data_IF_593761512824
#
_entry.id   IF_593761512824
#
_cell.length_a   1.000
_cell.length_b   1.000
_cell.length_c   1.000
_cell.angle_alpha   90.00
_cell.angle_beta   90.00
_cell.angle_gamma   90.00
#
_symmetry.space_group_name_H-M   'P 1'
#
loop_
_entity.id
_entity.type
_entity.pdbx_description
1 polymer ?
#
# COMPACT_ATOMS: atom_id res chain seq x y z
N UNK A 1 -29.77 50.63 -4.70
CA UNK A 1 -28.50 50.84 -4.99
C UNK A 1 -27.74 49.70 -4.33
N UNK A 2 -28.26 48.13 -4.47
CA UNK A 2 -28.15 47.13 -3.28
C UNK A 2 -26.23 46.13 -3.63
N UNK A 3 -24.95 46.99 -2.92
CA UNK A 3 -24.12 45.83 -2.88
C UNK A 3 -23.95 45.08 -2.06
N UNK A 4 -24.47 43.72 -2.30
CA UNK A 4 -23.87 42.57 -1.79
C UNK A 4 -22.39 42.35 -2.17
N UNK A 5 -21.60 42.65 -0.70
CA UNK A 5 -20.10 41.79 -1.18
C UNK A 5 -20.45 40.54 -0.74
N UNK A 6 -19.46 39.93 -1.90
CA UNK A 6 -19.63 38.28 -1.97
C UNK A 6 -18.60 37.90 -0.60
N UNK A 7 -19.28 37.37 0.56
CA UNK A 7 -18.76 36.64 1.62
C UNK A 7 -18.52 35.10 0.83
N UNK A 8 -17.34 34.54 -0.29
CA UNK A 8 -17.26 33.19 -0.48
C UNK A 8 -16.96 32.74 0.95
N UNK A 9 -17.19 31.32 0.77
CA UNK A 9 -16.77 30.17 2.05
C UNK A 9 -15.80 30.47 2.41
N UNK A 10 -15.04 30.94 3.42
CA UNK A 10 -14.11 30.12 4.04
C UNK A 10 -13.51 29.14 3.98
N UNK A 11 -13.31 27.89 2.98
CA UNK A 11 -12.60 26.78 3.34
C UNK A 11 -11.38 26.90 4.53
N UNK A 12 -12.17 26.66 5.64
CA UNK A 12 -10.98 26.51 7.20
C UNK A 12 -9.99 25.19 6.67
N UNK A 13 -8.60 26.11 6.56
CA UNK A 13 -7.81 24.98 6.84
C UNK A 13 -8.19 24.44 8.15
N UNK A 14 -8.56 23.25 7.60
CA UNK A 14 -8.50 21.97 9.02
C UNK A 14 -8.20 21.03 7.96
N UNK A 15 -6.79 21.35 7.61
CA UNK A 15 -6.10 20.13 6.97
C UNK A 15 -5.69 18.99 8.42
N UNK A 16 -6.31 18.82 8.53
CA UNK A 16 -5.96 17.10 9.20
C UNK A 16 -4.71 16.49 8.45
N UNK A 17 -3.86 17.11 9.36
CA UNK A 17 -2.17 16.51 8.51
C UNK A 17 -2.42 14.83 7.97
N UNK A 18 -1.79 15.19 7.18
CA UNK A 18 -1.64 13.53 6.83
C UNK A 18 -0.82 13.02 7.76
N UNK A 19 -1.07 12.13 9.06
CA UNK A 19 -0.03 12.15 9.77
C UNK A 19 0.59 10.71 8.95
N UNK A 20 2.12 11.65 9.10
CA UNK A 20 3.28 10.35 9.12
C UNK A 20 2.77 8.83 8.00
N UNK A 21 3.19 9.54 6.65
CA UNK A 21 3.18 8.04 5.73
C UNK A 21 4.21 7.18 6.33
N UNK A 22 4.26 6.14 7.23
CA UNK A 22 4.77 5.43 7.68
C UNK A 22 4.65 4.16 6.90
N UNK A 23 5.55 3.57 6.20
CA UNK A 23 5.65 2.72 5.07
C UNK A 23 5.74 1.75 5.97
N UNK A 24 6.31 1.64 7.19
CA UNK A 24 6.61 0.54 8.42
C UNK A 24 5.41 -0.19 8.81
N UNK A 25 4.64 1.07 8.92
CA UNK A 25 3.09 0.30 9.61
C UNK A 25 2.33 0.21 8.94
N UNK A 26 2.37 1.26 7.77
CA UNK A 26 1.27 0.54 6.69
C UNK A 26 1.94 0.34 4.89
N UNK A 27 2.08 -0.67 4.61
CA UNK A 27 2.97 -0.90 3.28
C UNK A 27 1.87 -0.08 2.05
N UNK A 28 1.37 0.53 2.51
CA UNK A 28 0.16 1.39 1.11
C UNK A 28 -0.10 2.81 1.41
N UNK A 29 1.03 3.20 2.83
CA UNK A 29 0.80 4.13 3.59
C UNK A 29 0.83 5.42 2.21
N UNK A 30 1.79 5.18 1.00
CA UNK A 30 2.35 5.92 -0.20
C UNK A 30 1.58 6.28 -1.17
N UNK A 31 0.50 5.00 -1.38
CA UNK A 31 -0.91 5.01 -2.06
C UNK A 31 -1.85 5.58 -1.55
N UNK A 32 -2.12 5.55 -0.59
CA UNK A 32 -3.18 6.65 0.49
C UNK A 32 -2.95 7.96 0.70
N UNK A 33 -1.70 8.25 0.89
CA UNK A 33 -1.55 9.42 0.71
C UNK A 33 -1.64 10.32 -0.63
N UNK A 34 -1.19 9.73 -1.86
CA UNK A 34 -1.22 10.32 -3.36
C UNK A 34 -2.83 10.37 -3.29
N UNK A 35 -3.51 9.67 -3.11
CA UNK A 35 -4.95 9.39 -3.53
C UNK A 35 -5.61 10.36 -2.69
N UNK A 36 -5.23 10.85 -1.42
CA UNK A 36 -5.55 11.84 -0.64
C UNK A 36 -5.37 13.26 -1.09
N UNK A 37 -3.92 13.64 -1.60
CA UNK A 37 -3.44 14.82 -2.28
C UNK A 37 -4.23 14.73 -3.55
N UNK A 38 -4.43 13.73 -4.10
CA UNK A 38 -5.15 13.91 -5.43
C UNK A 38 -6.76 14.23 -5.37
N UNK A 39 -7.30 14.30 -4.23
CA UNK A 39 -8.84 14.05 -3.81
C UNK A 39 -9.00 15.58 -3.38
N UNK A 40 -7.71 16.35 -2.60
CA UNK A 40 -7.48 17.51 -2.35
C UNK A 40 -7.43 18.58 -3.29
N UNK A 41 -6.93 18.12 -4.41
CA UNK A 41 -6.43 18.65 -5.72
C UNK A 41 -7.95 18.75 -6.38
N UNK A 42 -8.49 18.34 -6.27
CA UNK A 42 -9.60 18.29 -8.03
C UNK A 42 -11.13 17.91 -6.36
N UNK A 43 -11.19 18.73 -5.80
CA UNK A 43 -12.59 18.85 -4.93
C UNK A 43 -14.13 18.40 -6.29
N UNK A 44 -13.70 19.18 -7.49
CA UNK A 44 -14.78 19.17 -7.78
C UNK A 44 -15.33 17.81 -8.75
N UNK A 45 -14.10 17.25 -9.39
CA UNK A 45 -13.61 16.21 -10.21
C UNK A 45 -13.29 15.37 -10.00
N UNK A 46 -13.63 14.17 -8.65
CA UNK A 46 -13.47 13.14 -8.11
C UNK A 46 -12.83 11.87 -8.76
N UNK A 47 -13.18 12.13 -10.49
CA UNK A 47 -13.14 10.89 -11.25
C UNK A 47 -11.81 10.57 -12.10
N UNK A 48 -11.35 11.89 -11.73
CA UNK A 48 -9.85 12.21 -12.17
C UNK A 48 -9.04 11.76 -11.24
N UNK A 49 -9.16 11.18 -9.79
CA UNK A 49 -8.21 10.30 -9.44
C UNK A 49 -8.68 8.96 -9.42
N UNK A 50 -9.25 8.19 -10.15
CA UNK A 50 -9.45 6.76 -10.41
C UNK A 50 -8.50 6.18 -10.53
N UNK A 51 -7.40 6.47 -10.75
CA UNK A 51 -6.24 5.79 -10.88
C UNK A 51 -5.32 5.78 -9.77
N UNK A 52 -5.71 6.43 -8.62
CA UNK A 52 -5.07 6.61 -7.20
C UNK A 52 -5.71 6.18 -6.41
N UNK A 53 -6.91 5.56 -6.42
CA UNK A 53 -8.12 4.56 -5.77
C UNK A 53 -7.55 3.68 -6.32
N UNK A 54 -7.90 3.01 -7.87
CA UNK A 54 -7.09 1.93 -7.99
C UNK A 54 -5.78 1.04 -8.12
N UNK A 55 -4.72 1.88 -8.12
CA UNK A 55 -3.43 1.98 -6.62
C UNK A 55 -3.41 1.54 -5.23
N UNK A 56 -4.21 2.32 -4.75
CA UNK A 56 -4.64 1.93 -3.29
C UNK A 56 -5.04 0.46 -3.41
N UNK A 57 -5.90 0.26 -3.77
CA UNK A 57 -7.05 -1.10 -3.76
C UNK A 57 -6.58 -2.29 -3.76
N UNK A 58 -5.40 -1.97 -5.50
CA UNK A 58 -4.22 -3.01 -5.72
C UNK A 58 -3.33 -3.32 -4.55
N UNK A 59 -2.83 -2.55 -3.87
CA UNK A 59 -1.82 -2.68 -2.82
C UNK A 59 -2.60 -3.45 -1.75
N UNK A 60 -3.49 -2.84 -1.11
CA UNK A 60 -4.43 -3.50 -0.44
C UNK A 60 -4.48 -5.30 -0.66
N UNK A 61 -5.17 -5.41 -1.47
CA UNK A 61 -5.53 -6.48 -1.92
C UNK A 61 -3.98 -7.17 -2.58
N UNK A 62 -3.14 -6.88 -2.82
CA UNK A 62 -1.61 -7.36 -2.70
C UNK A 62 -1.16 -8.20 -1.63
N UNK A 63 -0.98 -7.58 -0.66
CA UNK A 63 -0.96 -7.39 0.64
C UNK A 63 -1.73 -8.34 1.56
N UNK A 64 -3.37 -8.13 1.19
CA UNK A 64 -3.95 -8.76 2.16
C UNK A 64 -3.64 -10.81 1.54
N UNK A 65 -3.51 -10.63 0.28
CA UNK A 65 -2.77 -12.03 -0.46
C UNK A 65 -2.03 -12.51 0.25
N UNK A 66 -0.69 -11.66 0.25
CA UNK A 66 0.66 -12.46 1.00
C UNK A 66 0.01 -12.46 2.66
N UNK A 67 -0.36 -11.76 3.34
CA UNK A 67 -1.00 -11.69 4.47
C UNK A 67 -1.59 -13.18 5.27
N UNK A 68 -2.69 -13.85 3.55
CA UNK A 68 -3.13 -14.75 3.71
C UNK A 68 -2.34 -16.32 3.14
N UNK A 69 -1.09 -15.80 2.63
CA UNK A 69 -0.38 -16.96 2.20
C UNK A 69 0.74 -17.22 3.76
N UNK A 70 1.29 -16.10 4.05
CA UNK A 70 1.80 -16.46 5.91
C UNK A 70 1.03 -16.84 6.45
N UNK A 71 -0.35 -16.98 6.96
CA UNK A 71 -1.05 -17.24 7.63
C UNK A 71 -1.08 -19.10 7.21
N UNK A 72 -1.55 -19.19 5.63
CA UNK A 72 -1.46 -20.48 5.86
C UNK A 72 -0.16 -21.42 5.71
N UNK A 73 0.92 -20.74 5.52
CA UNK A 73 2.39 -21.36 5.87
C UNK A 73 2.25 -21.21 7.27
N UNK A 74 2.19 -20.81 8.39
CA UNK A 74 1.99 -20.17 9.63
C UNK A 74 3.10 -19.89 10.07
N UNK A 75 2.96 -18.72 9.26
CA UNK A 75 4.93 -17.85 9.25
C UNK A 75 4.06 -16.24 10.02
N UNK A 76 4.79 -15.89 11.08
CA UNK A 76 4.05 -14.78 11.76
C UNK A 76 5.77 -13.61 11.74
N UNK A 77 4.90 -12.40 11.85
CA UNK A 77 3.92 -11.58 11.50
C UNK A 77 3.52 -11.75 10.33
N UNK A 78 2.26 -11.81 10.23
CA UNK A 78 1.22 -11.63 9.25
C UNK A 78 1.32 -10.59 8.07
N UNK A 79 1.94 -9.26 8.49
CA UNK A 79 2.02 -8.38 8.00
C UNK A 79 3.95 -8.66 8.03
N UNK A 80 4.48 -8.64 6.61
CA UNK A 80 5.81 -8.49 6.41
C UNK A 80 6.42 -7.90 6.50
N UNK A 81 8.03 -7.84 7.79
CA UNK A 81 8.51 -6.51 8.07
C UNK A 81 9.12 -5.69 6.71
N UNK A 82 9.38 -4.33 6.91
CA UNK A 82 9.86 -3.33 5.82
C UNK A 82 11.06 -4.09 4.97
N UNK A 83 12.14 -4.95 5.52
CA UNK A 83 13.21 -5.06 5.04
C UNK A 83 12.78 -6.33 3.95
N UNK A 84 11.53 -7.07 4.75
CA UNK A 84 11.28 -8.37 3.69
C UNK A 84 10.07 -7.58 1.91
N UNK A 85 9.49 -6.46 2.80
CA UNK A 85 8.89 -5.54 1.48
C UNK A 85 9.43 -5.71 -0.06
N UNK A 86 10.78 -5.36 -0.05
CA UNK A 86 11.06 -4.81 -0.91
C UNK A 86 11.13 -6.01 -2.27
N UNK A 87 11.75 -7.12 -1.11
CA UNK A 87 12.27 -8.38 -2.03
C UNK A 87 10.75 -8.96 -2.35
N UNK A 88 9.48 -9.10 -1.61
CA UNK A 88 8.12 -9.51 -2.21
C UNK A 88 8.02 -9.12 -3.14
N UNK A 89 8.02 -7.60 -3.22
CA UNK A 89 7.72 -6.74 -4.01
C UNK A 89 7.88 -7.14 -5.94
N UNK A 90 9.55 -7.54 -5.40
CA UNK A 90 10.31 -7.75 -6.58
C UNK A 90 10.16 -9.27 -7.34
N UNK A 91 10.21 -10.11 -6.26
CA UNK A 91 9.87 -11.33 -6.64
C UNK A 91 8.48 -11.21 -6.78
N UNK A 92 6.86 -11.00 -7.06
CA UNK A 92 6.12 -10.17 -7.10
C UNK A 92 5.83 -9.72 -8.67
N UNK A 93 6.56 -8.98 -8.43
CA UNK A 93 6.62 -8.19 -10.05
C UNK A 93 7.08 -9.28 -11.22
N UNK A 94 8.13 -9.55 -11.24
CA UNK A 94 9.28 -10.66 -12.04
C UNK A 94 7.82 -11.49 -12.21
N UNK A 95 7.60 -12.47 -11.25
CA UNK A 95 6.68 -13.33 -11.67
C UNK A 95 5.49 -13.40 -12.35
N UNK A 96 4.44 -12.13 -11.94
CA UNK A 96 3.31 -11.84 -12.22
C UNK A 96 3.37 -11.00 -13.58
N UNK A 97 4.22 -10.71 -14.33
CA UNK A 97 4.55 -9.76 -15.97
C UNK A 97 4.30 -11.55 -16.50
N UNK A 98 3.99 -12.85 -16.32
CA UNK A 98 3.53 -13.38 -17.11
C UNK A 98 2.61 -14.01 -16.50
N UNK A 99 1.52 -13.92 -15.98
CA UNK A 99 0.46 -14.58 -15.36
C UNK A 99 0.34 -15.66 -14.92
N UNK A 100 1.77 -16.10 -14.11
CA UNK A 100 1.72 -17.36 -13.95
C UNK A 100 1.42 -16.95 -12.11
N UNK A 101 0.55 -18.22 -11.00
CA UNK A 101 0.21 -18.31 -10.15
C UNK A 101 1.45 -18.65 -9.52
N UNK A 102 1.67 -18.29 -8.00
CA UNK A 102 2.71 -17.92 -7.04
C UNK A 102 3.00 -19.55 -6.75
N UNK A 103 3.85 -20.04 -7.31
CA UNK A 103 4.06 -20.83 -6.53
C UNK A 103 5.89 -20.51 -6.10
N UNK A 104 6.10 -19.40 -6.54
CA UNK A 104 7.55 -18.89 -6.51
C UNK A 104 7.76 -18.87 -4.89
N UNK A 105 7.27 -17.86 -4.16
CA UNK A 105 7.13 -17.18 -2.67
C UNK A 105 7.20 -18.58 -2.01
N UNK A 106 6.79 -19.13 -2.26
CA UNK A 106 6.94 -20.26 -1.05
C UNK A 106 7.94 -20.58 -1.17
N UNK A 107 8.70 -21.20 -1.94
CA UNK A 107 9.99 -21.79 -2.33
C UNK A 107 11.22 -21.07 -2.05
N UNK A 108 10.84 -19.58 -2.10
CA UNK A 108 11.63 -18.68 -2.05
C UNK A 108 12.13 -18.52 -0.29
N UNK A 109 10.56 -18.45 0.34
CA UNK A 109 10.54 -18.72 1.93
C UNK A 109 11.42 -19.82 2.67
N UNK A 110 11.14 -21.11 2.22
CA UNK A 110 11.50 -22.47 2.63
C UNK A 110 12.90 -22.12 2.83
N UNK A 111 13.38 -21.54 1.65
CA UNK A 111 14.83 -21.54 1.13
C UNK A 111 15.61 -20.68 2.35
N UNK A 112 15.12 -19.25 2.70
CA UNK A 112 15.58 -18.41 3.69
C UNK A 112 15.36 -19.02 4.87
N UNK A 113 14.15 -19.39 5.47
CA UNK A 113 14.14 -20.45 6.78
C UNK A 113 14.87 -21.26 7.01
N UNK A 114 15.29 -21.74 6.37
CA UNK A 114 16.24 -22.89 6.31
C UNK A 114 17.84 -22.37 6.25
N UNK A 115 18.05 -21.71 5.77
CA UNK A 115 19.61 -20.73 5.95
C UNK A 115 19.36 -20.15 7.35
N UNK A 116 18.33 -19.92 7.65
CA UNK A 116 18.17 -18.59 9.12
C UNK A 116 18.34 -19.97 10.45
N UNK A 117 17.58 -21.09 10.15
CA UNK A 117 17.84 -22.46 10.84
C UNK A 117 19.47 -23.00 11.17
N UNK A 118 20.02 -23.08 9.48
CA UNK A 118 20.81 -22.90 10.08
C UNK A 118 22.43 -22.08 10.35
N UNK A 119 21.95 -21.11 10.30
CA UNK A 119 23.18 -20.18 11.02
C UNK A 119 23.00 -20.36 12.36
N UNK A 120 22.18 -20.77 13.20
CA UNK A 120 21.83 -21.07 15.20
C UNK A 120 22.55 -22.04 15.09
N UNK A 121 22.92 -23.15 14.78
CA UNK A 121 23.53 -24.62 14.70
C UNK A 121 24.80 -24.00 14.92
#
# INVERSE_FOLDING_TARGET
>A
MSSFTSGGPKIEENIQTVGDVDETIDPCARELFMKNICMQKNLQDRTRCNDYFQNLENCRKFWQYISVLRQKDKVFPLLPPPEERAEIRKHFLAEFSVGAKIKSYKAHWEKKTKRNIRKET
#
